data_IF_151382182504
#
_entry.id   IF_151382182504
#
_cell.length_a   1.000
_cell.length_b   1.000
_cell.length_c   1.000
_cell.angle_alpha   90.00
_cell.angle_beta   90.00
_cell.angle_gamma   90.00
#
_symmetry.space_group_name_H-M   'P 1'
#
loop_
_entity.id
_entity.type
_entity.pdbx_description
1 polymer ?
#
# COMPACT_ATOMS: atom_id res chain seq x y z
N UNK A 1 10.17 0.44 0.33
CA UNK A 1 8.89 1.49 1.37
C UNK A 1 9.47 3.12 0.45
N UNK A 2 9.87 3.31 -0.06
CA UNK A 2 10.11 4.45 -0.38
C UNK A 2 8.22 5.19 -0.31
N UNK A 3 7.29 4.65 -1.42
CA UNK A 3 5.82 5.16 -1.45
C UNK A 3 4.94 5.09 0.10
N UNK A 4 6.02 3.99 0.41
CA UNK A 4 4.93 4.11 2.25
C UNK A 4 5.43 5.13 3.06
N UNK A 5 6.92 5.94 3.07
CA UNK A 5 7.53 6.80 3.79
C UNK A 5 7.17 8.47 3.23
N UNK A 6 7.07 8.17 1.96
CA UNK A 6 6.77 9.69 0.87
C UNK A 6 5.19 9.70 0.54
N UNK A 7 4.70 8.78 0.92
CA UNK A 7 2.90 8.76 0.18
C UNK A 7 2.82 8.19 -1.29
N UNK A 8 1.87 8.34 -1.66
CA UNK A 8 1.63 8.16 -3.30
C UNK A 8 0.07 7.60 -3.74
N UNK A 9 0.01 7.00 -4.77
CA UNK A 9 -0.91 6.07 -5.41
C UNK A 9 -0.74 4.47 -5.55
N UNK A 10 -1.30 3.84 -5.24
CA UNK A 10 -1.06 2.29 -5.57
C UNK A 10 -2.61 1.66 -5.85
N UNK A 11 -2.52 1.06 -7.09
CA UNK A 11 -3.59 -0.07 -7.59
C UNK A 11 -3.42 -1.36 -7.33
N UNK A 12 -4.35 -1.31 -6.15
CA UNK A 12 -4.59 -2.64 -5.48
C UNK A 12 -5.44 -3.18 -6.40
N UNK A 13 -5.70 -5.31 -6.56
CA UNK A 13 -6.16 -5.97 -6.93
C UNK A 13 -7.95 -5.81 -6.32
N UNK A 14 -8.81 -6.19 -6.70
CA UNK A 14 -9.73 -6.51 -6.06
C UNK A 14 -11.08 -7.22 -6.91
N UNK A 15 -11.85 -7.82 -6.17
CA UNK A 15 -12.62 -8.69 -6.85
C UNK A 15 -13.36 -8.48 -8.30
N UNK A 16 -13.49 -7.03 -8.17
CA UNK A 16 -14.51 -6.65 -9.55
C UNK A 16 -13.01 -5.31 -10.61
N UNK A 17 -11.76 -6.04 -10.20
CA UNK A 17 -11.40 -5.02 -10.74
C UNK A 17 -9.66 -4.84 -10.20
N UNK A 18 -9.80 -3.33 -10.12
CA UNK A 18 -8.70 -2.74 -9.66
C UNK A 18 -8.97 -1.43 -9.10
N UNK A 19 -8.98 -1.20 -7.41
CA UNK A 19 -8.41 -0.08 -7.11
C UNK A 19 -7.75 0.94 -6.60
N UNK A 20 -7.83 1.90 -7.34
CA UNK A 20 -6.58 3.23 -6.73
C UNK A 20 -6.76 3.45 -5.46
N UNK A 21 -5.98 2.78 -4.44
CA UNK A 21 -5.57 3.89 -3.27
C UNK A 21 -4.30 4.20 -2.83
N UNK A 22 -5.09 5.72 -2.08
CA UNK A 22 -4.50 6.80 -1.31
C UNK A 22 -3.37 6.45 -0.30
N UNK A 23 -2.18 6.09 -0.66
CA UNK A 23 -1.30 5.82 0.94
C UNK A 23 -0.85 7.22 1.10
N UNK A 24 -1.16 6.87 2.94
CA UNK A 24 -0.32 8.83 2.83
C UNK A 24 1.04 8.72 3.27
N UNK A 25 1.45 9.66 3.81
CA UNK A 25 2.70 9.46 3.61
C UNK A 25 3.31 9.13 5.30
N UNK A 26 4.18 8.55 5.79
CA UNK A 26 4.47 7.23 6.76
C UNK A 26 3.19 6.63 7.31
N UNK A 27 2.72 5.94 6.34
CA UNK A 27 1.73 4.94 6.78
C UNK A 27 3.07 3.40 6.95
N UNK A 28 2.42 2.91 7.88
CA UNK A 28 3.60 1.81 8.74
C UNK A 28 3.24 0.38 7.97
N UNK A 29 3.92 -0.38 8.37
CA UNK A 29 3.55 -1.62 7.70
C UNK A 29 2.36 -2.66 8.89
N UNK A 30 1.56 -3.22 8.22
CA UNK A 30 0.08 -4.23 8.80
C UNK A 30 -0.64 -3.10 8.62
N UNK A 31 -0.66 -1.84 8.52
CA UNK A 31 -1.96 -0.74 8.30
C UNK A 31 -3.20 -1.36 7.05
N UNK A 32 -4.13 -1.11 7.74
CA UNK A 32 -5.01 -1.83 6.90
C UNK A 32 -6.00 -0.52 6.46
N UNK A 33 -5.91 -0.55 5.85
CA UNK A 33 -7.33 -0.12 4.65
C UNK A 33 -8.13 -0.76 4.16
N UNK A 34 -9.69 0.31 4.87
CA UNK A 34 -11.05 -0.83 4.04
C UNK A 34 -11.44 -0.04 2.97
N UNK A 35 -11.62 -0.44 2.09
CA UNK A 35 -12.09 -0.61 0.78
C UNK A 35 -14.12 -0.44 0.55
N UNK A 36 -14.55 0.70 1.19
CA UNK A 36 -15.95 0.29 1.55
C UNK A 36 -16.84 -0.17 0.25
N UNK A 37 -17.77 -1.04 0.11
CA UNK A 37 -18.49 -1.85 -0.96
C UNK A 37 -17.36 -2.82 -1.90
N UNK A 38 -16.38 -3.09 -1.68
CA UNK A 38 -15.19 -3.75 -2.18
C UNK A 38 -15.35 -5.11 -1.98
N UNK A 39 -16.18 -5.54 -0.83
CA UNK A 39 -16.11 -6.83 -0.61
C UNK A 39 -17.81 -7.91 -1.20
N UNK A 40 -17.65 -9.14 -0.75
CA UNK A 40 -18.31 -9.84 -1.70
C UNK A 40 -19.93 -9.09 -1.39
N UNK A 41 -20.52 -9.96 -2.26
CA UNK A 41 -22.24 -9.53 -2.04
C UNK A 41 -22.94 -10.16 -1.02
N UNK A 42 -23.68 -10.04 -0.10
CA UNK A 42 -24.48 -11.02 0.57
C UNK A 42 -25.48 -11.24 -0.58
N UNK A 43 -25.51 -12.68 -0.21
CA UNK A 43 -27.15 -13.14 -0.44
C UNK A 43 -28.27 -12.88 -0.04
N UNK A 44 -28.48 -12.41 1.15
CA UNK A 44 -29.60 -12.34 1.82
C UNK A 44 -30.14 -10.58 1.84
N UNK A 45 -28.97 -9.59 1.88
CA UNK A 45 -29.55 -8.18 0.98
C UNK A 45 -28.66 -7.65 0.06
N UNK A 46 -28.98 -6.90 -0.41
CA UNK A 46 -28.44 -6.88 -1.68
C UNK A 46 -27.17 -5.37 -1.55
N UNK A 47 -26.63 -5.87 -0.37
CA UNK A 47 -25.62 -4.82 -0.23
C UNK A 47 -24.12 -5.84 -0.50
N UNK A 48 -22.98 -5.08 -0.28
CA UNK A 48 -21.80 -5.49 -0.75
C UNK A 48 -20.63 -5.15 0.25
N UNK A 49 -20.04 -6.02 1.14
CA UNK A 49 -19.82 -6.21 2.43
C UNK A 49 -18.06 -5.41 1.84
N UNK A 50 -16.91 -5.11 3.18
CA UNK A 50 -15.68 -4.48 2.45
C UNK A 50 -14.82 -5.38 2.21
N UNK A 51 -13.59 -4.60 1.07
CA UNK A 51 -12.47 -5.31 1.12
C UNK A 51 -11.29 -5.06 2.61
N UNK A 52 -10.59 -5.27 2.99
CA UNK A 52 -9.48 -4.91 3.84
C UNK A 52 -8.12 -5.48 2.94
N UNK A 53 -7.28 -4.03 2.50
CA UNK A 53 -5.94 -4.09 2.31
C UNK A 53 -4.69 -3.97 3.56
N UNK A 54 -4.24 -4.99 3.62
CA UNK A 54 -3.15 -4.90 4.41
C UNK A 54 -1.60 -4.65 3.58
N UNK A 55 -1.43 -3.34 3.91
CA UNK A 55 0.02 -3.25 3.59
C UNK A 55 1.01 -3.88 4.09
N UNK A 56 2.12 -4.43 3.20
CA UNK A 56 3.00 -4.94 3.40
C UNK A 56 4.23 -3.72 2.91
N UNK A 57 5.37 -4.18 3.56
CA UNK A 57 5.93 -2.93 3.24
C UNK A 57 7.85 -3.65 2.97
N UNK A 58 8.26 -4.02 1.59
CA UNK A 58 9.13 -4.72 1.47
C UNK A 58 10.23 -3.80 1.72
N UNK A 59 12.16 -4.62 1.62
CA UNK A 59 12.89 -4.03 1.32
C UNK A 59 13.75 -4.70 0.65
N UNK A 60 13.98 -3.96 -0.54
CA UNK A 60 14.78 -4.70 -2.02
C UNK A 60 16.03 -5.20 -1.77
N UNK A 61 16.03 -6.19 -2.43
CA UNK A 61 17.67 -7.17 -1.99
C UNK A 61 18.61 -6.61 -2.65
N UNK A 62 18.65 -5.98 -3.72
CA UNK A 62 19.33 -5.47 -4.82
C UNK A 62 19.14 -4.09 -4.93
N UNK A 63 19.74 -3.33 -4.99
CA UNK A 63 19.82 -2.09 -5.11
C UNK A 63 21.04 -1.66 -5.98
N UNK A 64 20.44 -0.78 -7.37
CA UNK A 64 21.61 -0.23 -8.18
C UNK A 64 22.63 0.96 -6.83
N UNK A 65 23.92 1.26 -7.55
CA UNK A 65 25.21 2.12 -7.21
C UNK A 65 23.91 3.55 -6.70
N UNK A 66 23.37 4.12 -7.55
CA UNK A 66 22.91 5.28 -6.99
C UNK A 66 21.61 5.45 -6.14
N UNK A 67 20.82 4.18 -5.81
CA UNK A 67 19.90 3.62 -5.02
C UNK A 67 20.89 4.14 -3.92
N UNK A 68 21.56 2.47 -3.85
CA UNK A 68 22.66 2.89 -2.77
C UNK A 68 22.95 4.29 -1.78
N UNK A 69 23.80 5.36 -2.82
CA UNK A 69 24.01 6.18 -2.42
C UNK A 69 22.87 7.29 -2.22
N UNK A 70 21.75 7.31 -2.40
CA UNK A 70 20.90 8.25 -1.94
C UNK A 70 20.58 7.22 -0.62
N UNK A 71 20.23 6.28 -0.73
CA UNK A 71 19.81 5.97 0.96
C UNK A 71 20.91 6.08 1.75
N UNK A 72 22.29 6.02 1.48
CA UNK A 72 23.30 6.00 2.20
C UNK A 72 23.42 7.45 2.70
N UNK A 73 23.27 8.71 1.82
CA UNK A 73 22.82 9.78 2.04
C UNK A 73 22.10 10.34 3.25
N UNK A 74 20.19 9.85 2.60
CA UNK A 74 19.63 9.85 4.04
C UNK A 74 20.17 8.96 5.08
N UNK A 75 20.92 8.17 5.32
CA UNK A 75 21.14 7.53 6.33
C UNK A 75 22.24 8.40 7.32
N UNK A 76 22.75 9.40 6.86
CA UNK A 76 23.50 10.50 7.76
C UNK A 76 22.92 11.55 8.51
N UNK A 77 21.39 11.57 7.87
CA UNK A 77 20.75 12.83 8.50
C UNK A 77 19.53 12.52 8.99
N UNK A 78 19.50 11.23 9.67
CA UNK A 78 18.70 10.10 10.46
C UNK A 78 19.64 9.97 12.12
#
# INVERSE_FOLDING_TARGET
FPKATLGGLVDVPTLDGRAQVKIPPGTRPGTLFRLEGKGLPSMESHRRGDELVRVNVDVPLELTKRQRELLQEFAHEI
#
